data_IF_981390035080
#
_entry.id   IF_981390035080
#
_cell.length_a   1.000
_cell.length_b   1.000
_cell.length_c   1.000
_cell.angle_alpha   90.00
_cell.angle_beta   90.00
_cell.angle_gamma   90.00
#
_symmetry.space_group_name_H-M   'P 1'
#
loop_
_entity.id
_entity.type
_entity.pdbx_description
1 polymer ?
#
# COMPACT_ATOMS: atom_id res chain seq x y z
N UNK A 1 47.61 6.71 76.78
CA UNK A 1 48.63 7.08 76.05
C UNK A 1 48.76 7.66 74.61
N UNK A 2 49.04 8.35 74.28
CA UNK A 2 48.87 9.02 73.12
C UNK A 2 50.41 8.33 71.92
N UNK A 3 49.83 8.48 70.72
CA UNK A 3 50.60 7.98 69.60
C UNK A 3 49.87 8.54 68.56
N UNK A 4 50.31 9.54 67.49
CA UNK A 4 49.79 10.16 65.88
C UNK A 4 50.37 9.35 65.00
N UNK A 5 49.40 8.63 64.17
CA UNK A 5 49.81 7.96 62.90
C UNK A 5 49.80 9.31 61.84
N UNK A 6 51.06 9.15 61.17
CA UNK A 6 51.54 10.73 60.45
C UNK A 6 50.75 9.83 58.56
N UNK A 7 49.86 10.49 58.40
CA UNK A 7 49.59 10.61 57.20
C UNK A 7 50.17 10.90 55.43
N UNK A 8 51.05 10.39 55.07
CA UNK A 8 51.39 10.42 53.85
C UNK A 8 50.64 10.51 52.43
N UNK A 9 50.07 11.89 52.44
CA UNK A 9 49.54 12.27 50.50
C UNK A 9 50.46 12.01 49.47
N UNK A 10 50.35 10.68 48.73
CA UNK A 10 50.99 10.89 47.52
C UNK A 10 49.74 11.46 46.21
N UNK A 11 50.18 12.72 46.06
CA UNK A 11 49.70 13.33 44.35
C UNK A 11 50.36 11.83 43.53
N UNK A 12 49.17 11.95 42.74
CA UNK A 12 48.98 11.07 41.08
C UNK A 12 48.99 12.38 40.40
N UNK A 13 49.61 13.04 39.63
CA UNK A 13 49.50 14.31 38.31
C UNK A 13 48.92 12.84 37.22
N UNK A 14 47.77 12.47 37.00
CA UNK A 14 47.46 12.28 36.01
C UNK A 14 47.50 13.21 34.82
N UNK A 15 48.55 13.20 33.82
CA UNK A 15 48.67 13.91 32.73
C UNK A 15 47.35 13.14 31.83
N UNK A 16 46.33 14.21 31.47
CA UNK A 16 45.50 14.09 30.09
C UNK A 16 45.92 14.16 29.08
N UNK A 17 46.29 13.19 28.03
CA UNK A 17 47.03 14.00 26.61
C UNK A 17 45.45 13.99 26.21
N UNK A 18 45.45 14.22 25.25
CA UNK A 18 44.23 15.23 24.10
C UNK A 18 44.30 13.56 23.39
N UNK A 19 43.48 12.91 23.28
CA UNK A 19 43.05 11.47 22.38
C UNK A 19 42.77 12.13 21.54
N UNK A 20 43.49 11.44 20.53
CA UNK A 20 43.44 11.18 19.06
C UNK A 20 41.92 10.98 18.53
N UNK A 21 41.68 11.92 17.47
CA UNK A 21 40.32 12.07 17.07
C UNK A 21 40.39 10.31 16.35
N UNK A 22 39.54 9.28 16.81
CA UNK A 22 39.32 8.11 15.85
C UNK A 22 39.01 8.19 14.23
N UNK A 23 39.77 7.71 13.39
CA UNK A 23 39.31 7.89 12.22
C UNK A 23 37.56 7.33 11.63
N UNK A 24 36.81 8.36 11.17
CA UNK A 24 35.92 8.29 10.94
C UNK A 24 35.45 6.79 10.44
N UNK A 25 34.80 5.66 10.65
CA UNK A 25 34.46 4.95 9.86
C UNK A 25 33.45 4.67 8.93
N UNK A 26 33.66 4.52 7.64
CA UNK A 26 33.27 4.67 6.45
C UNK A 26 31.87 4.22 6.70
N UNK A 27 31.29 5.73 6.74
CA UNK A 27 29.08 5.10 6.56
C UNK A 27 29.12 4.18 5.96
N UNK A 28 28.80 2.85 6.07
CA UNK A 28 27.87 1.80 5.47
C UNK A 28 26.77 2.34 4.25
N UNK A 29 27.16 2.24 3.36
CA UNK A 29 26.27 2.32 1.94
C UNK A 29 25.17 1.78 2.02
N UNK A 30 23.71 2.31 2.38
CA UNK A 30 22.96 2.02 2.40
C UNK A 30 22.58 1.12 1.14
N UNK A 31 22.51 0.05 0.97
CA UNK A 31 22.31 -1.02 0.47
C UNK A 31 20.77 -0.38 -0.44
N UNK A 32 20.42 0.02 -1.27
CA UNK A 32 19.57 0.54 -1.85
C UNK A 32 18.24 -1.08 -2.18
N UNK A 33 17.33 -0.98 -1.01
CA UNK A 33 17.19 -2.10 -0.86
C UNK A 33 15.82 -2.11 -1.90
N UNK A 34 16.32 -3.07 -3.31
CA UNK A 34 15.14 -3.35 -4.35
C UNK A 34 13.72 -3.45 -3.93
N UNK A 35 12.76 -2.42 -4.46
CA UNK A 35 11.34 -2.59 -3.99
C UNK A 35 11.10 -3.67 -4.07
N UNK A 36 10.46 -3.88 -3.65
CA UNK A 36 9.06 -5.16 -3.46
C UNK A 36 8.32 -5.44 -4.27
N UNK A 37 8.77 -6.15 -5.27
CA UNK A 37 7.74 -6.66 -6.48
C UNK A 37 6.20 -6.55 -6.07
N UNK A 38 6.02 -6.89 -5.00
CA UNK A 38 4.25 -7.55 -5.03
C UNK A 38 4.19 -6.15 -3.71
N UNK A 39 3.64 -5.00 -4.59
CA UNK A 39 2.99 -4.16 -3.86
C UNK A 39 2.13 -3.31 -4.44
N UNK A 40 1.51 -2.58 -3.21
CA UNK A 40 0.59 -1.93 -3.91
C UNK A 40 0.85 -0.05 -4.32
N UNK A 41 1.14 0.05 -5.50
CA UNK A 41 1.11 1.50 -6.12
C UNK A 41 0.46 2.18 -5.71
N UNK A 42 0.22 3.75 -5.45
CA UNK A 42 -1.02 4.80 -5.47
C UNK A 42 -0.77 5.66 -5.79
N UNK A 43 -2.20 6.48 -6.65
CA UNK A 43 -1.69 7.97 -7.17
C UNK A 43 -3.24 8.54 -7.03
N UNK A 44 -2.77 9.64 -6.73
CA UNK A 44 -3.53 10.80 -6.61
C UNK A 44 -3.81 11.87 -7.73
N UNK A 45 -4.61 12.07 -8.20
CA UNK A 45 -4.76 13.23 -9.74
C UNK A 45 -6.23 14.27 -9.09
N UNK A 46 -6.28 15.00 -9.95
CA UNK A 46 -7.59 16.17 -9.65
C UNK A 46 -9.01 15.65 -9.59
N UNK A 47 -9.09 14.40 -10.27
CA UNK A 47 -10.39 13.90 -10.19
C UNK A 47 -10.73 12.49 -9.89
N UNK A 48 -9.43 11.65 -9.56
CA UNK A 48 -9.50 10.52 -9.63
C UNK A 48 -8.35 10.33 -8.54
N UNK A 49 -8.52 9.04 -7.60
CA UNK A 49 -7.59 8.12 -7.02
C UNK A 49 -7.58 6.81 -7.34
N UNK A 50 -6.15 6.20 -7.61
CA UNK A 50 -6.03 5.03 -7.76
C UNK A 50 -5.37 3.99 -6.60
N UNK A 51 -5.10 2.90 -6.57
CA UNK A 51 -4.58 2.16 -5.64
C UNK A 51 -4.41 0.64 -7.36
N UNK A 52 -3.23 0.14 -7.24
CA UNK A 52 -2.33 -0.82 -8.17
C UNK A 52 -1.81 -1.65 -7.71
N UNK A 53 -2.21 -2.73 -7.55
CA UNK A 53 -1.38 -3.58 -7.12
C UNK A 53 -0.46 -4.09 -8.56
N UNK A 54 1.25 -4.17 -7.96
CA UNK A 54 2.28 -4.73 -9.04
C UNK A 54 2.89 -5.78 -8.73
N UNK A 55 3.22 -6.39 -9.60
CA UNK A 55 4.03 -7.90 -9.38
C UNK A 55 5.48 -7.55 -10.11
N UNK A 56 6.34 -7.95 -10.24
CA UNK A 56 7.74 -8.40 -10.84
C UNK A 56 7.51 -8.60 -12.80
N UNK A 57 6.24 -9.00 -12.60
CA UNK A 57 5.57 -9.18 -14.56
C UNK A 57 4.90 -7.69 -15.00
N UNK A 58 4.29 -7.17 -13.59
CA UNK A 58 3.15 -6.30 -14.50
C UNK A 58 3.36 -4.83 -14.32
N UNK A 59 4.72 -4.17 -14.68
CA UNK A 59 5.07 -2.82 -14.51
C UNK A 59 3.86 -1.70 -15.15
N UNK A 60 3.62 -1.90 -16.29
CA UNK A 60 2.60 -1.65 -17.41
C UNK A 60 1.27 -1.95 -17.29
N UNK A 61 0.41 -3.44 -16.71
CA UNK A 61 -0.35 -3.61 -16.68
C UNK A 61 -0.60 -4.20 -15.13
N UNK A 62 -0.74 -3.52 -14.19
CA UNK A 62 -1.20 -4.75 -13.01
C UNK A 62 -2.12 -5.48 -13.34
N UNK A 63 -2.17 -6.47 -12.33
CA UNK A 63 -3.16 -7.55 -12.26
C UNK A 63 -4.58 -7.07 -12.00
N UNK A 64 -4.53 -6.02 -10.96
CA UNK A 64 -5.66 -5.22 -10.21
C UNK A 64 -5.27 -4.14 -9.71
N UNK A 65 -6.56 -3.24 -10.63
CA UNK A 65 -6.26 -1.88 -10.09
C UNK A 65 -7.86 -1.73 -9.56
N UNK A 66 -7.68 -0.61 -9.18
CA UNK A 66 -9.12 0.20 -8.38
C UNK A 66 -8.71 1.92 -8.91
N UNK A 67 -9.91 2.31 -9.32
CA UNK A 67 -9.98 2.97 -9.61
C UNK A 67 -11.16 4.16 -9.31
N UNK A 68 -11.23 5.43 -8.43
CA UNK A 68 -12.04 6.07 -8.01
C UNK A 68 -12.24 7.21 -8.90
N UNK A 69 -12.85 7.47 -9.98
CA UNK A 69 -13.11 8.76 -10.35
C UNK A 69 -14.35 9.82 -10.70
N UNK A 70 -14.53 10.88 -10.45
CA UNK A 70 -15.73 11.83 -10.25
C UNK A 70 -16.32 11.28 -11.69
N UNK A 71 -17.52 11.26 -11.29
CA UNK A 71 -19.03 10.65 -12.02
C UNK A 71 -18.82 9.20 -12.17
N UNK A 72 -17.50 8.28 -12.47
CA UNK A 72 -17.68 6.72 -12.61
C UNK A 72 -17.90 6.11 -11.33
N UNK A 73 -17.80 6.39 -10.02
CA UNK A 73 -17.71 5.60 -9.05
C UNK A 73 -16.43 5.07 -8.84
N UNK A 74 -16.42 3.60 -8.96
CA UNK A 74 -15.95 2.93 -8.30
C UNK A 74 -15.51 1.80 -9.52
N UNK A 75 -13.98 1.64 -10.25
CA UNK A 75 -13.97 0.89 -11.44
C UNK A 75 -12.83 -0.22 -11.09
N UNK A 76 -13.24 -0.98 -11.02
CA UNK A 76 -11.96 -2.52 -11.08
C UNK A 76 -11.29 -2.32 -12.13
N UNK A 77 -10.27 -3.04 -12.54
CA UNK A 77 -9.44 -3.41 -13.96
C UNK A 77 -8.87 -4.42 -13.53
N UNK A 78 -8.75 -5.60 -14.13
CA UNK A 78 -8.18 -7.11 -13.79
C UNK A 78 -7.73 -8.04 -15.16
N UNK A 79 -6.41 -8.12 -15.17
CA UNK A 79 -5.87 -9.30 -15.91
C UNK A 79 -6.17 -10.51 -15.55
N UNK A 80 -6.61 -10.55 -14.05
CA UNK A 80 -5.96 -12.12 -12.95
C UNK A 80 -6.69 -13.06 -14.08
N UNK A 81 -8.32 -12.83 -14.04
CA UNK A 81 -9.05 -14.02 -14.48
C UNK A 81 -9.35 -13.78 -16.01
N UNK A 82 -9.49 -15.03 -16.66
CA UNK A 82 -9.86 -15.81 -17.76
C UNK A 82 -11.63 -15.21 -17.90
N UNK A 83 -11.68 -14.35 -18.99
CA UNK A 83 -13.36 -14.14 -19.30
C UNK A 83 -14.13 -15.19 -19.17
N UNK A 84 -15.26 -14.82 -18.97
CA UNK A 84 -16.73 -15.74 -18.87
C UNK A 84 -17.29 -15.53 -19.62
N UNK A 85 -17.97 -15.32 -21.02
CA UNK A 85 -18.77 -15.07 -21.42
C UNK A 85 -20.64 -14.82 -20.90
N UNK A 86 -20.81 -15.35 -19.98
CA UNK A 86 -22.19 -15.34 -19.23
C UNK A 86 -21.82 -14.68 -17.73
N UNK A 87 -20.47 -14.25 -17.47
CA UNK A 87 -20.54 -13.30 -16.53
C UNK A 87 -20.48 -11.70 -16.48
N UNK A 88 -21.43 -11.25 -15.86
CA UNK A 88 -21.40 -9.89 -16.36
C UNK A 88 -21.43 -9.06 -14.75
N UNK A 89 -20.05 -9.79 -13.90
CA UNK A 89 -20.35 -9.15 -12.50
C UNK A 89 -18.82 -9.47 -11.78
N UNK A 90 -18.40 -8.79 -11.43
CA UNK A 90 -16.84 -8.99 -10.67
C UNK A 90 -17.36 -8.40 -9.42
N UNK A 91 -17.40 -8.82 -8.12
CA UNK A 91 -16.92 -8.60 -6.72
C UNK A 91 -15.52 -8.38 -6.64
N UNK A 92 -15.72 -7.19 -5.56
CA UNK A 92 -14.38 -6.58 -4.91
C UNK A 92 -14.48 -6.75 -3.12
N UNK A 93 -13.66 -7.28 -2.66
CA UNK A 93 -13.70 -7.26 -1.23
C UNK A 93 -12.56 -6.54 -0.51
N UNK A 94 -12.94 -5.88 0.22
CA UNK A 94 -11.73 -5.35 1.67
C UNK A 94 -12.71 -6.13 3.10
N UNK A 95 -11.30 -7.06 3.34
CA UNK A 95 -12.14 -7.80 4.46
C UNK A 95 -13.19 -8.56 4.46
N UNK A 96 -14.42 -8.40 5.41
CA UNK A 96 -15.98 -9.10 4.87
C UNK A 96 -16.51 -8.23 4.03
N UNK A 97 -16.21 -7.26 3.39
CA UNK A 97 -16.89 -6.48 2.78
C UNK A 97 -16.72 -6.42 1.62
N UNK A 98 -17.42 -7.30 0.74
CA UNK A 98 -17.63 -7.63 -0.71
C UNK A 98 -18.49 -6.26 -1.68
N UNK A 99 -18.00 -5.33 -2.58
CA UNK A 99 -19.23 -4.56 -3.72
C UNK A 99 -19.27 -5.48 -4.87
N UNK A 100 -20.30 -5.33 -5.62
CA UNK A 100 -20.82 -6.26 -6.69
C UNK A 100 -20.89 -4.85 -7.57
N UNK A 101 -19.76 -5.31 -8.69
CA UNK A 101 -19.76 -4.44 -9.99
C UNK A 101 -20.12 -5.03 -11.31
N UNK A 102 -20.50 -3.93 -11.93
CA UNK A 102 -20.77 -4.17 -13.70
C UNK A 102 -19.48 -4.48 -14.38
N UNK A 103 -19.56 -5.81 -14.93
CA UNK A 103 -18.26 -6.39 -15.39
C UNK A 103 -18.81 -6.29 -16.97
N UNK A 104 -17.69 -6.24 -17.85
CA UNK A 104 -17.50 -5.97 -19.10
C UNK A 104 -15.88 -7.04 -19.55
N UNK A 105 -15.88 -6.99 -20.42
CA UNK A 105 -14.29 -7.75 -21.62
C UNK A 105 -13.96 -6.49 -22.04
N UNK A 106 -12.80 -6.51 -21.87
CA UNK A 106 -12.53 -4.95 -23.08
C UNK A 106 -11.26 -5.98 -23.61
N UNK A 107 -11.12 -5.99 -24.82
CA UNK A 107 -9.62 -6.54 -25.67
C UNK A 107 -8.67 -5.56 -26.09
N UNK A 108 -7.72 -6.14 -25.42
CA UNK A 108 -6.19 -4.78 -25.20
C UNK A 108 -5.16 -5.61 -26.22
N UNK A 109 -4.35 -5.11 -26.35
CA UNK A 109 -2.80 -5.47 -27.03
C UNK A 109 -2.30 -6.76 -25.98
N UNK A 110 -2.01 -6.67 -25.00
CA UNK A 110 -1.81 -7.65 -23.69
C UNK A 110 -2.96 -8.86 -23.33
N UNK A 111 -3.72 -8.91 -24.01
CA UNK A 111 -4.84 -9.64 -23.87
C UNK A 111 -5.96 -9.28 -23.69
N UNK A 112 -6.89 -9.75 -22.57
CA UNK A 112 -8.07 -9.78 -22.27
C UNK A 112 -8.03 -9.00 -20.96
N UNK A 113 -9.10 -7.82 -20.57
CA UNK A 113 -8.94 -7.20 -19.26
C UNK A 113 -10.14 -7.05 -18.63
N UNK A 114 -10.85 -7.55 -17.65
CA UNK A 114 -12.13 -7.49 -16.92
C UNK A 114 -12.03 -6.26 -16.40
N UNK A 115 -13.25 -5.17 -16.95
CA UNK A 115 -13.49 -4.17 -16.36
C UNK A 115 -14.71 -4.27 -15.45
N UNK A 116 -15.09 -3.67 -14.46
CA UNK A 116 -16.18 -3.69 -13.36
C UNK A 116 -16.48 -1.92 -13.24
N UNK A 117 -17.88 -1.85 -13.00
CA UNK A 117 -18.15 -0.23 -12.67
C UNK A 117 -19.29 -0.33 -11.74
N UNK A 118 -19.05 0.85 -10.87
CA UNK A 118 -20.13 0.72 -9.78
C UNK A 118 -20.01 2.01 -8.67
N UNK A 119 -20.83 2.01 -7.63
CA UNK A 119 -21.02 2.31 -6.56
C UNK A 119 -19.62 2.24 -5.60
N UNK A 120 -19.24 2.98 -5.15
CA UNK A 120 -18.09 3.05 -4.27
C UNK A 120 -18.69 2.85 -2.86
N UNK A 121 -19.16 2.02 -1.98
CA UNK A 121 -20.14 1.77 -1.54
C UNK A 121 -19.44 2.02 -0.27
N UNK A 122 -20.02 2.67 1.24
CA UNK A 122 -19.75 2.89 2.77
C UNK A 122 -18.99 1.75 3.27
N UNK A 123 -19.43 0.53 3.73
CA UNK A 123 -18.56 -0.29 4.17
C UNK A 123 -17.75 -1.28 3.39
N UNK A 124 -17.53 -1.29 2.03
CA UNK A 124 -16.18 -1.67 1.88
C UNK A 124 -15.04 -0.47 2.15
N UNK A 125 -15.57 1.09 1.67
CA UNK A 125 -14.42 1.43 2.06
C UNK A 125 -14.26 1.74 3.24
N UNK A 126 -15.12 1.53 4.39
CA UNK A 126 -14.70 1.63 5.91
C UNK A 126 -13.94 0.69 5.68
N UNK A 127 -14.03 -0.73 5.29
CA UNK A 127 -13.23 -1.79 5.95
C UNK A 127 -11.83 -2.01 4.88
N UNK A 128 -11.37 -1.15 3.85
CA UNK A 128 -10.39 -1.26 3.18
C UNK A 128 -9.34 0.23 4.23
N UNK A 129 -10.33 1.34 4.53
CA UNK A 129 -9.20 1.86 5.43
C UNK A 129 -9.28 0.91 6.68
N UNK A 130 -9.92 0.38 7.28
CA UNK A 130 -9.53 -0.59 8.52
C UNK A 130 -8.41 -1.09 8.39
N UNK A 131 -8.28 -1.33 6.79
CA UNK A 131 -6.93 -2.45 6.71
C UNK A 131 -7.71 -4.43 6.43
N UNK A 132 -9.07 -4.07 6.06
CA UNK A 132 -9.00 -5.05 5.07
C UNK A 132 -8.36 -6.17 4.09
N UNK A 133 -7.78 -6.83 4.43
CA UNK A 133 -7.24 -7.86 2.50
C UNK A 133 -8.30 -7.23 1.62
N UNK A 134 -7.60 -7.64 0.34
CA UNK A 134 -8.07 -7.45 -0.91
C UNK A 134 -8.17 -8.45 -1.53
N UNK A 135 -9.19 -8.93 -2.08
CA UNK A 135 -9.98 -10.36 -2.96
C UNK A 135 -11.01 -9.56 -3.92
N UNK A 136 -10.60 -10.37 -4.90
CA UNK A 136 -11.51 -10.43 -5.81
C UNK A 136 -12.42 -11.71 -6.48
N UNK A 137 -13.48 -11.53 -7.12
CA UNK A 137 -14.17 -12.74 -7.41
C UNK A 137 -14.52 -12.64 -8.55
N UNK A 138 -14.76 -13.69 -9.92
CA UNK A 138 -15.52 -13.53 -11.31
C UNK A 138 -16.07 -14.71 -11.77
N UNK A 139 -17.15 -15.28 -11.78
CA UNK A 139 -17.96 -15.82 -11.23
C UNK A 139 -16.97 -17.31 -10.38
N UNK A 140 -16.61 -18.47 -10.58
CA UNK A 140 -16.24 -19.33 -9.87
C UNK A 140 -14.30 -18.77 -9.68
N UNK A 141 -13.65 -17.74 -10.16
CA UNK A 141 -12.24 -17.56 -10.27
C UNK A 141 -12.14 -16.55 -8.67
N UNK A 142 -10.77 -16.88 -8.16
CA UNK A 142 -10.75 -16.11 -6.88
C UNK A 142 -9.44 -15.54 -7.22
N UNK A 143 -8.67 -14.24 -6.87
CA UNK A 143 -7.48 -13.81 -6.71
C UNK A 143 -7.60 -12.91 -5.75
N UNK A 144 -6.41 -13.30 -4.84
CA UNK A 144 -6.33 -12.92 -3.31
C UNK A 144 -5.89 -13.81 -2.15
N UNK A 145 -6.40 -13.44 -1.33
CA UNK A 145 -5.98 -12.22 -0.64
C UNK A 145 -4.84 -11.71 -0.85
N UNK A 146 -5.00 -10.16 -1.32
CA UNK A 146 -3.93 -9.46 -1.75
C UNK A 146 -3.31 -9.23 -0.35
N UNK A 147 -2.06 -8.27 0.01
CA UNK A 147 -1.35 -7.62 1.02
C UNK A 147 -2.41 -6.32 1.11
N UNK A 148 -2.51 -5.78 2.07
CA UNK A 148 -2.69 -4.47 2.56
C UNK A 148 -2.01 -3.75 2.29
N UNK A 149 -2.68 -2.41 0.89
CA UNK A 149 -2.07 -1.14 0.76
C UNK A 149 -1.65 -0.52 2.00
N UNK A 150 -0.54 0.43 2.10
CA UNK A 150 -0.09 1.02 3.13
C UNK A 150 -1.66 1.95 4.36
N UNK A 151 -1.40 2.20 5.23
CA UNK A 151 -2.17 3.16 6.70
C UNK A 151 -2.58 4.15 5.48
N UNK A 152 -1.43 5.28 5.22
CA UNK A 152 -1.49 6.50 4.61
C UNK A 152 -2.39 6.36 3.41
N UNK A 153 -2.17 5.72 2.51
CA UNK A 153 -2.81 4.83 0.88
C UNK A 153 -4.20 4.65 0.89
N UNK A 154 -4.67 3.84 2.09
CA UNK A 154 -6.32 3.53 2.42
C UNK A 154 -6.97 4.65 2.86
N UNK A 155 -6.38 4.98 3.72
CA UNK A 155 -7.57 6.77 4.11
C UNK A 155 -7.29 7.23 3.02
N UNK A 156 -5.84 7.66 2.54
CA UNK A 156 -6.17 8.73 1.23
C UNK A 156 -7.25 8.35 0.17
N UNK A 157 -7.34 7.27 -0.51
CA UNK A 157 -8.08 6.51 -0.97
C UNK A 157 -9.54 6.55 -0.98
N UNK A 158 -9.93 6.31 0.23
CA UNK A 158 -11.27 6.03 0.87
C UNK A 158 -11.76 7.43 0.98
N UNK A 159 -10.69 8.40 1.65
CA UNK A 159 -11.82 10.00 1.98
C UNK A 159 -11.73 10.50 -0.08
N UNK A 160 -10.99 10.41 -0.51
CA UNK A 160 -10.95 11.00 -1.91
C UNK A 160 -12.21 10.18 -2.44
N UNK A 161 -12.23 8.78 -2.42
CA UNK A 161 -13.47 8.30 -3.38
C UNK A 161 -14.45 8.83 -2.70
N UNK A 162 -15.19 8.86 -1.63
CA UNK A 162 -16.18 9.08 -0.58
C UNK A 162 -16.32 10.72 -1.66
N UNK A 163 -15.25 11.91 -1.30
CA UNK A 163 -15.28 13.35 -1.96
C UNK A 163 -15.63 13.30 -3.30
N UNK A 164 -15.38 12.15 -4.14
CA UNK A 164 -15.81 12.17 -5.41
C UNK A 164 -17.08 11.96 -6.23
N UNK A 165 -17.45 10.59 -4.86
CA UNK A 165 -18.94 10.13 -5.29
C UNK A 165 -20.07 10.78 -4.24
N UNK A 166 -19.53 11.27 -3.31
CA UNK A 166 -20.74 12.30 -2.50
C UNK A 166 -21.61 13.63 -3.03
N UNK A 167 -20.32 14.31 -4.16
CA UNK A 167 -20.85 15.45 -4.95
C UNK A 167 -22.29 15.26 -5.91
N UNK A 168 -22.87 13.85 -5.90
CA UNK A 168 -23.92 14.03 -6.93
C UNK A 168 -25.09 12.96 -6.38
N UNK A 169 -25.54 13.58 -5.17
CA UNK A 169 -26.74 13.75 -4.00
C UNK A 169 -27.03 14.83 -3.68
N UNK A 170 -27.23 15.64 -4.86
CA UNK A 170 -27.79 16.94 -4.61
C UNK A 170 -29.18 17.18 -5.81
#
# INVERSE_FOLDING_TARGET
MRSPAILLSALLLNACGPAAPKPAEPAATAAVEKPDPNRWAFAIGPDSVELAWMTEVSSDNPPLRLNCARNDGLTVMTSAFTPIASEERLSIGAGSEPVALAAVVLETRDGPVIKATGVAEEPFLTALEAGGPIAASYGAQHYGPLATPGAAERRAFAETCRKLNGGTQA
#
